data_IF_722605466957
#
_entry.id   IF_722605466957
#
_cell.length_a   1.000
_cell.length_b   1.000
_cell.length_c   1.000
_cell.angle_alpha   90.00
_cell.angle_beta   90.00
_cell.angle_gamma   90.00
#
_symmetry.space_group_name_H-M   'P 1'
#
loop_
_entity.id
_entity.type
_entity.pdbx_description
1 polymer ?
#
# COMPACT_ATOMS: atom_id res chain seq x y z
N UNK A 1 10.22 0.46 7.72
CA UNK A 1 10.47 1.22 8.56
C UNK A 1 9.87 0.90 10.01
N UNK A 2 10.38 0.28 11.30
CA UNK A 2 9.83 -0.02 12.21
C UNK A 2 9.07 0.65 12.85
N UNK A 3 7.54 0.87 13.16
CA UNK A 3 6.98 1.75 13.81
C UNK A 3 7.10 2.14 15.01
N UNK A 4 7.35 0.85 15.72
CA UNK A 4 8.38 1.07 17.48
C UNK A 4 9.71 1.99 17.41
N UNK A 5 9.92 2.07 16.27
CA UNK A 5 11.60 2.66 16.48
C UNK A 5 11.01 4.00 16.14
N UNK A 6 10.02 4.53 15.20
CA UNK A 6 9.83 5.78 14.89
C UNK A 6 8.64 5.85 16.39
N UNK A 7 7.91 5.53 17.22
CA UNK A 7 7.50 5.61 17.92
C UNK A 7 8.43 6.17 19.09
N UNK A 8 9.48 5.00 19.71
CA UNK A 8 10.71 5.28 20.68
C UNK A 8 11.52 6.41 20.30
N UNK A 9 12.12 6.89 19.15
CA UNK A 9 12.75 8.48 18.65
C UNK A 9 11.80 9.61 18.96
N UNK A 10 10.52 9.53 18.28
CA UNK A 10 9.64 10.66 19.21
C UNK A 10 9.12 10.72 20.44
N UNK A 11 8.96 9.93 21.20
CA UNK A 11 9.16 10.13 22.43
C UNK A 11 10.27 10.45 23.54
N UNK A 12 11.55 10.12 22.91
CA UNK A 12 12.44 10.35 23.14
C UNK A 12 12.62 12.25 22.80
N UNK A 13 12.52 12.39 21.58
CA UNK A 13 12.30 14.17 21.53
C UNK A 13 11.33 14.77 21.99
N UNK A 14 10.22 14.40 22.48
CA UNK A 14 9.32 14.86 23.17
C UNK A 14 10.12 15.07 24.51
N UNK A 15 10.47 14.13 25.21
CA UNK A 15 10.95 14.09 26.79
C UNK A 15 11.95 15.40 26.38
N UNK A 16 12.95 15.74 25.39
CA UNK A 16 14.28 16.27 25.41
C UNK A 16 13.33 17.65 25.27
N UNK A 17 12.56 18.16 24.15
CA UNK A 17 11.81 18.98 24.31
C UNK A 17 11.26 19.51 25.75
N UNK A 18 10.85 18.77 26.54
CA UNK A 18 10.41 19.40 27.59
C UNK A 18 11.42 19.80 29.19
N UNK A 19 12.37 19.49 28.62
CA UNK A 19 13.69 20.36 29.47
C UNK A 19 14.46 21.25 28.63
N UNK A 20 13.61 22.52 27.95
CA UNK A 20 14.02 23.34 26.99
C UNK A 20 13.08 24.67 27.89
N UNK A 21 13.93 25.96 28.34
CA UNK A 21 13.20 27.15 28.52
C UNK A 21 11.84 27.08 27.65
N UNK A 22 10.43 27.63 28.68
CA UNK A 22 9.26 27.68 28.33
C UNK A 22 9.09 28.22 26.43
N UNK A 23 10.09 29.17 26.67
CA UNK A 23 10.11 30.07 25.44
C UNK A 23 10.40 29.25 23.87
N UNK A 24 11.11 27.74 23.91
CA UNK A 24 11.45 28.29 22.59
C UNK A 24 10.39 26.08 22.49
N UNK A 25 9.64 25.75 23.71
CA UNK A 25 9.30 24.44 23.88
C UNK A 25 7.84 24.89 22.73
N UNK A 26 7.13 25.86 22.58
CA UNK A 26 6.00 26.12 21.97
C UNK A 26 6.13 25.58 20.13
N UNK A 27 7.35 25.99 19.98
CA UNK A 27 7.46 26.32 18.79
C UNK A 27 7.70 24.97 18.18
N UNK A 28 8.50 23.88 19.20
CA UNK A 28 9.18 22.83 18.85
C UNK A 28 8.23 21.46 19.03
N UNK A 29 6.78 21.90 20.11
CA UNK A 29 6.04 20.81 20.30
C UNK A 29 5.21 21.01 19.01
N UNK A 30 4.74 22.29 18.06
CA UNK A 30 3.76 22.57 17.01
C UNK A 30 4.47 21.68 15.71
N UNK A 31 5.65 21.55 15.75
CA UNK A 31 6.79 20.25 14.55
C UNK A 31 6.41 18.78 14.83
N UNK A 32 6.44 18.74 16.07
CA UNK A 32 6.18 17.38 16.68
C UNK A 32 4.89 16.57 16.30
N UNK A 33 4.10 17.63 16.90
CA UNK A 33 2.49 17.24 16.08
C UNK A 33 2.32 17.23 15.01
N UNK A 34 2.59 17.94 14.17
CA UNK A 34 2.80 18.23 12.37
C UNK A 34 3.34 16.69 12.33
N UNK A 35 4.64 16.75 12.37
CA UNK A 35 5.47 15.87 12.25
C UNK A 35 4.97 14.19 12.36
N UNK A 36 3.91 13.73 13.44
CA UNK A 36 3.16 12.96 13.61
C UNK A 36 1.51 12.72 12.55
N UNK A 37 1.40 13.86 12.48
CA UNK A 37 0.42 13.96 11.36
C UNK A 37 0.63 13.55 10.17
N UNK A 38 1.82 14.39 9.70
CA UNK A 38 2.30 13.61 8.51
C UNK A 38 2.62 12.06 8.45
N UNK A 39 3.57 11.77 9.69
CA UNK A 39 3.78 10.23 9.20
C UNK A 39 2.70 9.19 9.23
N UNK A 40 1.39 9.68 10.18
CA UNK A 40 0.27 9.12 9.73
C UNK A 40 -0.38 8.93 9.02
N UNK A 41 -0.72 10.20 8.08
CA UNK A 41 -1.00 10.27 6.81
C UNK A 41 -0.30 9.45 5.74
N UNK A 42 0.99 9.71 5.92
CA UNK A 42 2.02 8.86 5.09
C UNK A 42 1.40 7.54 5.38
N UNK A 43 1.49 6.82 6.07
CA UNK A 43 1.07 5.06 6.30
C UNK A 43 -0.49 5.05 5.85
N UNK A 44 -1.15 5.91 5.89
CA UNK A 44 -2.30 5.59 5.49
C UNK A 44 -2.51 5.58 3.67
N UNK A 45 -1.66 6.45 3.14
CA UNK A 45 -1.33 6.32 1.65
C UNK A 45 -0.96 5.46 1.15
N UNK A 46 0.06 5.13 2.09
CA UNK A 46 0.90 3.75 1.75
C UNK A 46 0.38 2.10 1.84
N UNK A 47 -0.62 2.31 3.26
CA UNK A 47 -1.71 0.85 2.62
C UNK A 47 -2.58 1.26 1.74
N UNK A 48 -2.88 2.44 1.49
CA UNK A 48 -3.94 2.34 0.07
C UNK A 48 -3.44 2.05 -1.17
N UNK A 49 -1.89 2.73 -1.31
CA UNK A 49 -1.13 1.91 -2.23
C UNK A 49 -1.28 0.41 -2.60
N UNK A 50 -0.84 0.17 -1.53
CA UNK A 50 -0.43 -1.40 -1.16
C UNK A 50 -1.52 -2.58 -1.21
N UNK A 51 -2.93 -1.96 -0.79
CA UNK A 51 -3.81 -2.39 -1.07
C UNK A 51 -4.70 -2.50 -2.19
N UNK A 52 -4.55 -1.34 -3.70
CA UNK A 52 -4.26 -1.11 -4.65
C UNK A 52 -3.56 -1.89 -5.48
N UNK A 53 -2.80 -2.20 -5.18
CA UNK A 53 -1.94 -3.03 -5.95
C UNK A 53 -1.70 -4.65 -5.41
N UNK A 54 -2.18 -4.78 -4.09
CA UNK A 54 -2.65 -6.18 -4.32
C UNK A 54 -3.64 -6.73 -4.92
N UNK A 55 -5.04 -5.64 -4.72
CA UNK A 55 -6.41 -5.66 -5.61
C UNK A 55 -5.90 -5.89 -7.35
N UNK A 56 -5.32 -5.43 -7.81
CA UNK A 56 -4.17 -5.29 -9.42
C UNK A 56 -4.05 -6.47 -9.87
N UNK A 57 -3.34 -6.81 -8.65
CA UNK A 57 -2.16 -8.33 -8.41
C UNK A 57 -3.96 -9.15 -8.71
N UNK A 58 -4.83 -9.45 -7.82
CA UNK A 58 -5.67 -10.24 -8.23
C UNK A 58 -6.57 -10.03 -9.72
N UNK A 59 -6.87 -8.92 -10.11
CA UNK A 59 -8.00 -8.92 -11.32
C UNK A 59 -6.52 -9.03 -12.30
N UNK A 60 -5.25 -9.28 -12.79
CA UNK A 60 -4.45 -9.93 -13.45
C UNK A 60 -4.54 -11.25 -13.44
N UNK A 61 -4.47 -11.78 -12.19
CA UNK A 61 -4.99 -13.27 -12.13
C UNK A 61 -5.78 -13.56 -12.68
N UNK A 62 -7.38 -13.29 -12.05
CA UNK A 62 -8.79 -13.29 -13.32
C UNK A 62 -8.41 -13.01 -14.79
N UNK A 63 -7.88 -12.34 -15.02
CA UNK A 63 -8.09 -12.13 -16.81
C UNK A 63 -6.89 -12.64 -17.12
N UNK A 64 -5.55 -13.49 -16.37
CA UNK A 64 -5.10 -14.60 -17.09
C UNK A 64 -5.57 -16.13 -17.33
N UNK A 65 -6.43 -15.86 -16.22
CA UNK A 65 -7.10 -17.02 -16.14
C UNK A 65 -8.78 -17.46 -17.01
N UNK A 66 -9.01 -15.99 -17.45
CA UNK A 66 -10.39 -15.95 -18.30
C UNK A 66 -9.73 -16.39 -19.80
N UNK A 67 -8.44 -15.53 -20.06
CA UNK A 67 -7.78 -15.72 -21.26
C UNK A 67 -7.45 -17.05 -21.43
N UNK A 68 -7.17 -17.96 -20.72
CA UNK A 68 -6.73 -18.83 -20.63
C UNK A 68 -7.79 -19.79 -20.97
N UNK A 69 -9.21 -19.67 -20.73
CA UNK A 69 -10.21 -20.42 -20.64
C UNK A 69 -10.86 -20.21 -22.19
N UNK A 70 -10.78 -19.07 -22.58
CA UNK A 70 -11.32 -18.57 -23.78
C UNK A 70 -10.50 -19.08 -25.06
N UNK A 71 -8.90 -19.20 -24.63
CA UNK A 71 -7.76 -19.82 -25.73
C UNK A 71 -8.41 -20.92 -25.95
N UNK A 72 -8.42 -21.84 -24.68
CA UNK A 72 -8.85 -23.98 -25.21
C UNK A 72 -10.40 -23.56 -25.60
N UNK A 73 -11.43 -23.18 -25.11
CA UNK A 73 -12.53 -22.66 -25.78
C UNK A 73 -12.45 -22.46 -27.26
N UNK A 74 -11.59 -21.87 -27.52
CA UNK A 74 -11.13 -21.55 -29.00
C UNK A 74 -10.78 -22.62 -30.02
N UNK A 75 -9.51 -23.20 -29.28
CA UNK A 75 -8.61 -24.62 -30.12
C UNK A 75 -9.61 -25.35 -30.08
N UNK A 76 -10.86 -25.42 -29.11
CA UNK A 76 -11.70 -26.99 -29.27
C UNK A 76 -12.86 -26.78 -30.03
N UNK A 77 -12.93 -25.92 -30.49
CA UNK A 77 -14.20 -24.93 -31.02
C UNK A 77 -13.50 -25.36 -32.16
N UNK A 78 -11.79 -25.10 -33.02
CA UNK A 78 -11.36 -25.21 -33.96
C UNK A 78 -10.89 -26.57 -34.90
N UNK A 79 -10.89 -27.49 -33.65
CA UNK A 79 -10.86 -28.83 -33.69
C UNK A 79 -12.38 -29.53 -33.88
N UNK A 80 -13.44 -29.26 -33.30
CA UNK A 80 -14.84 -29.58 -34.18
C UNK A 80 -15.45 -28.90 -35.71
N UNK A 81 -14.46 -27.64 -35.72
CA UNK A 81 -15.01 -27.04 -37.18
C UNK A 81 -14.14 -28.07 -38.03
N UNK A 82 -12.86 -28.46 -37.77
CA UNK A 82 -12.40 -29.11 -38.66
C UNK A 82 -12.89 -30.70 -39.23
N UNK A 83 -13.41 -30.84 -38.19
CA UNK A 83 -13.94 -33.23 -37.63
C UNK A 83 -15.01 -32.55 -38.81
N UNK A 84 -16.01 -31.66 -38.70
CA UNK A 84 -17.22 -31.34 -39.36
C UNK A 84 -17.14 -30.96 -40.71
N UNK A 85 -15.88 -30.65 -41.16
CA UNK A 85 -15.80 -30.23 -42.64
C UNK A 85 -15.24 -31.14 -43.34
N UNK A 86 -15.14 -32.37 -43.46
CA UNK A 86 -14.69 -33.46 -44.14
C UNK A 86 -15.97 -34.39 -44.41
#
# INVERSE_FOLDING_TARGET
MDDKLFERHLKTLIAEIGSLPESEQTKLKELVKETEIRHKEMKKSFSAIQDSVDFLRLSIKYILFDLEATRRENEYLRKLLDESGE
#
